data_IF_864857488751
#
_entry.id   IF_864857488751
#
_cell.length_a   1.000
_cell.length_b   1.000
_cell.length_c   1.000
_cell.angle_alpha   90.00
_cell.angle_beta   90.00
_cell.angle_gamma   90.00
#
_symmetry.space_group_name_H-M   'P 1'
#
loop_
_entity.id
_entity.type
_entity.pdbx_description
1 polymer ?
#
# COMPACT_ATOMS: atom_id res chain seq x y z
N UNK A 1 -41.60 -46.98 -5.07
CA UNK A 1 -40.94 -46.68 -3.74
C UNK A 1 -40.14 -45.33 -4.04
N UNK A 2 -40.62 -43.90 -4.19
CA UNK A 2 -39.79 -42.85 -4.52
C UNK A 2 -39.01 -42.19 -3.73
N UNK A 3 -37.60 -42.68 -3.13
CA UNK A 3 -37.02 -41.81 -2.38
C UNK A 3 -37.27 -40.15 -2.59
N UNK A 4 -37.72 -39.78 -1.74
CA UNK A 4 -37.11 -37.85 -2.15
C UNK A 4 -35.77 -37.70 -2.02
N UNK A 5 -35.20 -36.64 -3.18
CA UNK A 5 -33.78 -36.54 -3.07
C UNK A 5 -33.86 -35.04 -2.34
N UNK A 6 -32.87 -35.26 -1.13
CA UNK A 6 -32.12 -34.66 -0.15
C UNK A 6 -31.90 -33.01 -1.14
N UNK A 7 -33.23 -31.98 -1.20
CA UNK A 7 -33.01 -30.91 -1.79
C UNK A 7 -32.18 -29.89 -0.68
N UNK A 8 -31.10 -30.54 -0.48
CA UNK A 8 -30.21 -29.22 0.11
C UNK A 8 -29.47 -28.27 -0.46
N UNK A 9 -30.07 -27.76 -0.97
CA UNK A 9 -29.27 -26.01 -1.94
C UNK A 9 -29.32 -25.69 -0.47
N UNK A 10 -28.10 -25.52 -0.16
CA UNK A 10 -27.38 -24.66 0.55
C UNK A 10 -27.61 -23.46 0.62
N UNK A 11 -28.41 -22.85 0.78
CA UNK A 11 -28.95 -21.38 0.95
C UNK A 11 -27.78 -20.68 1.89
N UNK A 12 -26.52 -20.82 1.69
CA UNK A 12 -25.32 -20.11 2.32
C UNK A 12 -25.91 -18.88 2.44
N UNK A 13 -26.22 -17.81 3.47
CA UNK A 13 -26.47 -16.66 3.66
C UNK A 13 -25.63 -15.81 2.79
N UNK A 14 -25.17 -15.46 1.76
CA UNK A 14 -23.92 -14.64 1.15
C UNK A 14 -23.64 -13.80 1.96
N UNK A 15 -22.52 -13.77 2.67
CA UNK A 15 -21.90 -12.60 3.79
C UNK A 15 -21.71 -11.41 3.12
N UNK A 16 -21.96 -10.69 2.71
CA UNK A 16 -22.28 -9.56 1.88
C UNK A 16 -21.34 -8.64 3.19
N UNK A 17 -22.35 -8.14 4.21
CA UNK A 17 -22.20 -7.21 5.00
C UNK A 17 -20.44 -7.52 5.59
N UNK A 18 -20.12 -8.67 6.00
CA UNK A 18 -18.34 -8.87 6.48
C UNK A 18 -17.25 -8.65 5.83
N UNK A 19 -17.53 -8.86 4.40
CA UNK A 19 -16.60 -8.50 3.39
C UNK A 19 -16.59 -7.73 3.17
N UNK A 20 -17.76 -6.84 3.01
CA UNK A 20 -17.54 -5.06 2.92
C UNK A 20 -16.98 -4.51 4.09
N UNK A 21 -17.18 -4.71 5.58
CA UNK A 21 -15.78 -4.45 6.06
C UNK A 21 -14.88 -4.60 6.49
N UNK A 22 -14.49 -5.77 5.71
CA UNK A 22 -13.24 -5.92 5.72
C UNK A 22 -12.25 -4.97 4.25
N UNK A 23 -13.23 -5.20 3.12
CA UNK A 23 -12.99 -4.20 2.09
C UNK A 23 -12.53 -2.62 2.73
N UNK A 24 -13.46 -2.49 3.81
CA UNK A 24 -13.01 -1.02 3.93
C UNK A 24 -11.91 -1.12 4.92
N UNK A 25 -11.90 -1.77 6.14
CA UNK A 25 -10.45 -1.93 6.72
C UNK A 25 -9.48 -2.09 6.28
N UNK A 26 -9.09 -2.65 4.82
CA UNK A 26 -8.17 -3.09 4.09
C UNK A 26 -7.66 -2.24 3.68
N UNK A 27 -9.10 -1.17 2.91
CA UNK A 27 -8.67 0.20 2.05
C UNK A 27 -7.70 1.35 3.10
N UNK A 28 -8.34 1.66 4.27
CA UNK A 28 -8.20 2.24 5.18
C UNK A 28 -6.58 1.95 6.30
N UNK A 29 -6.21 0.44 6.11
CA UNK A 29 -4.91 -0.45 6.70
C UNK A 29 -4.34 0.27 5.47
N UNK A 30 -4.29 -0.41 4.13
CA UNK A 30 -3.55 0.68 2.91
C UNK A 30 -2.81 1.70 2.87
N UNK A 31 -4.16 3.11 3.22
CA UNK A 31 -3.43 4.30 3.03
C UNK A 31 -2.50 4.78 4.20
N UNK A 32 -2.93 3.73 5.72
CA UNK A 32 -1.91 3.68 6.73
C UNK A 32 -0.51 3.82 6.56
N UNK A 33 -0.39 2.44 5.87
CA UNK A 33 0.98 1.66 5.50
C UNK A 33 1.78 2.63 4.71
N UNK A 34 1.05 3.18 3.53
CA UNK A 34 1.45 4.30 2.12
C UNK A 34 1.96 5.73 2.56
N UNK A 35 1.27 5.88 3.79
CA UNK A 35 1.54 6.90 4.89
C UNK A 35 2.21 6.94 5.51
N UNK A 36 2.47 5.62 6.37
CA UNK A 36 3.74 5.54 6.79
C UNK A 36 5.34 5.24 6.59
N UNK A 37 4.82 4.45 4.71
CA UNK A 37 6.59 4.80 3.93
C UNK A 37 6.49 5.97 3.68
N UNK A 38 5.64 6.61 3.42
CA UNK A 38 6.47 7.89 3.22
C UNK A 38 6.88 8.97 4.24
N UNK A 39 6.28 8.79 5.56
CA UNK A 39 7.06 9.29 6.43
C UNK A 39 8.44 9.03 6.73
N UNK A 40 8.50 7.24 6.75
CA UNK A 40 9.63 6.68 6.63
C UNK A 40 10.73 6.89 5.53
N UNK A 41 10.40 7.16 4.57
CA UNK A 41 11.40 8.07 3.41
C UNK A 41 11.87 9.34 3.77
N UNK A 42 10.97 10.05 4.35
CA UNK A 42 11.12 11.23 4.68
C UNK A 42 11.98 11.64 6.44
N UNK A 43 12.53 10.37 7.01
CA UNK A 43 13.29 9.92 8.26
C UNK A 43 14.61 9.38 7.62
N UNK A 44 14.61 8.68 6.54
CA UNK A 44 15.54 7.74 5.31
C UNK A 44 16.88 9.11 4.93
N UNK A 45 17.87 8.51 4.62
CA UNK A 45 18.76 9.54 4.24
C UNK A 45 18.78 9.43 2.77
N UNK A 46 17.32 9.13 2.18
CA UNK A 46 16.05 9.61 1.13
C UNK A 46 15.85 11.19 0.80
N UNK A 47 16.04 12.08 2.11
CA UNK A 47 15.70 13.32 2.80
C UNK A 47 16.38 14.74 2.18
N UNK A 48 17.40 13.67 1.13
CA UNK A 48 18.26 14.64 0.63
C UNK A 48 17.89 14.65 -0.69
N UNK A 49 17.28 13.68 -1.39
CA UNK A 49 16.62 13.85 -2.72
C UNK A 49 15.03 14.33 -2.60
N UNK A 50 15.17 15.55 -3.35
CA UNK A 50 13.82 15.55 -3.38
C UNK A 50 12.66 16.47 -1.89
N UNK A 51 11.83 17.64 -2.36
CA UNK A 51 11.38 18.40 -1.44
C UNK A 51 10.21 17.71 -0.63
N UNK A 52 9.45 16.38 -0.93
CA UNK A 52 8.53 15.39 -0.62
C UNK A 52 9.26 14.84 0.71
N UNK A 53 10.86 14.80 0.78
CA UNK A 53 11.04 13.47 1.80
C UNK A 53 11.78 14.26 2.89
N UNK A 54 11.89 15.29 2.98
CA UNK A 54 12.38 16.23 4.11
C UNK A 54 11.55 15.73 5.21
N UNK A 55 11.94 15.16 6.23
CA UNK A 55 10.57 15.35 7.32
C UNK A 55 9.78 16.47 8.39
N UNK A 56 9.06 16.81 8.59
CA UNK A 56 8.02 17.72 8.74
C UNK A 56 8.66 19.07 7.56
N UNK A 57 8.96 18.83 6.63
CA UNK A 57 8.71 19.76 5.61
C UNK A 57 7.08 19.22 4.99
N UNK A 58 6.60 21.21 4.27
CA UNK A 58 5.51 21.10 3.52
C UNK A 58 5.26 19.99 2.42
N UNK A 59 6.23 19.60 1.83
CA UNK A 59 5.87 18.77 0.69
C UNK A 59 5.83 17.26 1.18
N UNK A 60 6.60 17.00 2.60
CA UNK A 60 5.87 15.77 3.48
C UNK A 60 4.36 15.78 3.56
N UNK A 61 4.17 16.60 4.24
CA UNK A 61 2.43 16.87 4.75
C UNK A 61 1.47 17.17 3.32
N UNK A 62 1.88 17.62 2.33
CA UNK A 62 1.14 17.61 0.93
C UNK A 62 1.16 16.13 0.08
N UNK A 63 2.10 15.70 0.35
CA UNK A 63 2.22 14.06 0.37
C UNK A 63 1.40 13.10 0.81
N UNK A 64 1.60 13.18 2.46
CA UNK A 64 0.76 12.48 3.23
C UNK A 64 -1.01 12.96 3.11
N UNK A 65 -1.17 13.95 2.78
CA UNK A 65 -2.22 14.86 2.34
C UNK A 65 -3.34 14.43 0.94
N UNK A 66 -2.02 14.19 0.14
CA UNK A 66 -2.48 14.13 -0.99
C UNK A 66 -2.58 12.31 -1.06
N UNK A 67 -2.37 11.47 -0.54
CA UNK A 67 -2.69 10.03 -0.13
C UNK A 67 -3.69 9.63 0.66
N UNK A 68 -4.07 10.11 1.46
CA UNK A 68 -5.18 10.83 2.10
C UNK A 68 -6.18 10.86 1.41
N UNK A 69 -6.41 12.16 0.26
CA UNK A 69 -7.36 12.40 -0.26
C UNK A 69 -7.57 11.15 -1.58
N UNK A 70 -6.61 10.71 -2.38
CA UNK A 70 -7.17 10.02 -3.08
C UNK A 70 -7.44 8.34 -2.41
N UNK A 71 -6.82 8.01 -1.09
CA UNK A 71 -8.21 6.56 -0.73
C UNK A 71 -9.04 6.99 -0.14
N UNK A 72 -9.42 8.22 0.76
CA UNK A 72 -10.39 8.46 1.29
C UNK A 72 -11.73 8.76 0.39
N UNK A 73 -11.31 9.85 -0.45
CA UNK A 73 -12.28 10.65 -0.82
C UNK A 73 -13.48 9.71 -1.80
N UNK A 74 -12.75 8.53 -2.98
CA UNK A 74 -13.48 7.85 -3.08
C UNK A 74 -13.92 6.37 -2.48
N UNK A 75 -13.50 6.32 -0.86
CA UNK A 75 -13.92 5.41 -0.16
C UNK A 75 -15.27 6.07 0.63
N UNK A 76 -14.92 7.44 0.89
CA UNK A 76 -16.38 7.94 1.17
C UNK A 76 -17.58 7.76 0.13
N UNK A 77 -17.23 8.28 -0.79
CA UNK A 77 -18.07 8.21 -2.43
C UNK A 77 -18.97 6.69 -2.21
N UNK A 78 -18.06 5.80 -2.15
CA UNK A 78 -18.17 4.14 -2.25
C UNK A 78 -18.99 4.20 -1.07
N UNK A 79 -18.85 4.48 0.07
CA UNK A 79 -19.74 4.58 1.06
C UNK A 79 -21.41 5.17 1.50
N UNK A 80 -21.14 6.21 0.25
CA UNK A 80 -22.58 7.00 0.03
C UNK A 80 -22.94 5.85 -1.00
N UNK A 81 -23.09 5.22 -1.72
CA UNK A 81 -23.18 3.88 -2.37
C UNK A 81 -23.26 4.34 -4.14
N UNK A 82 -21.64 5.41 -4.44
CA UNK A 82 -21.35 5.07 -5.94
C UNK A 82 -20.66 3.92 -5.80
N UNK A 83 -20.69 2.99 -6.31
CA UNK A 83 -20.07 1.39 -6.30
C UNK A 83 -19.29 1.74 -7.47
N UNK A 84 -18.81 2.32 -8.58
CA UNK A 84 -17.93 2.36 -9.12
C UNK A 84 -16.99 3.33 -8.80
N UNK A 85 -16.62 3.65 -7.54
CA UNK A 85 -15.61 4.33 -7.07
C UNK A 85 -14.54 3.59 -6.59
N UNK A 86 -15.09 2.27 -6.36
CA UNK A 86 -14.58 1.24 -6.44
C UNK A 86 -13.16 1.17 -7.22
N UNK A 87 -13.30 1.36 -8.52
CA UNK A 87 -12.51 1.11 -9.90
C UNK A 87 -11.41 1.96 -9.59
N UNK A 88 -12.01 3.33 -9.02
CA UNK A 88 -10.89 4.09 -8.65
C UNK A 88 -9.87 3.73 -7.78
N UNK A 89 -10.24 3.29 -6.63
CA UNK A 89 -9.65 2.49 -5.37
C UNK A 89 -8.82 1.43 -6.21
N UNK A 90 -9.07 0.68 -7.25
CA UNK A 90 -8.29 -0.45 -7.75
C UNK A 90 -6.98 0.09 -8.11
N UNK A 91 -7.31 0.78 -8.79
CA UNK A 91 -5.81 2.11 -9.39
C UNK A 91 -5.33 2.17 -8.55
N UNK A 92 -5.56 3.22 -7.86
CA UNK A 92 -4.64 3.73 -6.31
C UNK A 92 -4.24 3.23 -5.85
N UNK A 93 -4.88 1.60 -5.23
CA UNK A 93 -4.31 0.71 -4.48
C UNK A 93 -3.12 -0.13 -5.51
N UNK A 94 -3.52 -0.15 -6.69
CA UNK A 94 -2.55 -0.87 -7.53
C UNK A 94 -1.29 -0.24 -7.77
N UNK A 95 -1.24 1.49 -8.24
CA UNK A 95 -0.35 1.93 -8.49
C UNK A 95 0.80 2.01 -7.41
N UNK A 96 0.23 2.35 -6.17
CA UNK A 96 0.89 2.05 -4.57
C UNK A 96 1.88 0.74 -4.15
N UNK A 97 0.86 -0.48 -4.62
CA UNK A 97 1.59 -1.41 -4.91
C UNK A 97 2.87 -1.34 -5.71
N UNK A 98 2.62 -1.18 -6.80
CA UNK A 98 3.63 -1.20 -7.99
C UNK A 98 5.03 -0.55 -7.26
N UNK A 99 4.34 0.85 -6.63
CA UNK A 99 5.27 2.14 -5.99
C UNK A 99 6.21 0.63 -4.61
N UNK A 100 5.30 0.31 -3.73
CA UNK A 100 5.80 -0.52 -2.91
C UNK A 100 6.89 -1.84 -3.14
N UNK A 101 6.48 -2.11 -4.03
CA UNK A 101 7.18 -3.59 -4.83
C UNK A 101 8.42 -3.03 -5.33
N UNK A 102 8.18 -1.47 -6.27
CA UNK A 102 9.78 -1.23 -6.69
C UNK A 102 10.83 -0.64 -5.30
N UNK A 103 10.51 -0.18 -4.51
CA UNK A 103 11.27 0.47 -3.15
C UNK A 103 11.59 -1.09 -2.26
N UNK A 104 10.90 -2.26 -2.66
CA UNK A 104 11.21 -4.14 -2.22
C UNK A 104 11.89 -4.47 -2.75
N UNK A 105 12.84 -4.13 -4.30
CA UNK A 105 13.31 -4.92 -4.86
C UNK A 105 14.57 -3.43 -5.43
N UNK A 106 14.56 -2.67 -5.28
CA UNK A 106 15.37 -1.17 -5.87
C UNK A 106 16.47 -1.27 -4.88
N UNK A 107 15.74 -0.73 -3.46
CA UNK A 107 16.54 -0.47 -2.15
C UNK A 107 17.50 -1.50 -1.77
N UNK A 108 17.20 -3.06 -1.95
CA UNK A 108 18.46 -3.74 -1.64
C UNK A 108 19.59 -3.83 -2.60
N UNK A 109 19.17 -3.57 -4.21
CA UNK A 109 19.90 -3.47 -5.52
C UNK A 109 20.94 -2.39 -4.94
N UNK A 110 20.47 -1.00 -4.24
CA UNK A 110 21.09 0.08 -4.55
C UNK A 110 21.73 -0.14 -2.85
N UNK A 111 21.30 -0.86 -2.11
CA UNK A 111 22.43 -1.19 -0.80
C UNK A 111 23.84 -2.36 -0.83
N UNK A 112 23.25 -3.21 -1.94
CA UNK A 112 24.51 -3.80 -2.25
C UNK A 112 25.66 -3.45 -2.20
N UNK A 113 26.93 -4.06 -1.93
CA UNK A 113 28.32 -3.49 -2.21
C UNK A 113 28.64 -3.28 -3.16
N UNK A 114 28.73 -4.11 -4.60
CA UNK A 114 29.27 -3.47 -5.66
C UNK A 114 28.50 -2.42 -6.24
N UNK A 115 27.18 -2.10 -6.29
CA UNK A 115 26.53 -1.19 -6.78
C UNK A 115 26.64 0.29 -5.75
N UNK A 116 27.17 0.12 -4.40
CA UNK A 116 27.11 1.29 -3.81
C UNK A 116 28.54 1.96 -3.90
N UNK A 117 29.39 0.86 -4.21
CA UNK A 117 30.77 0.72 -4.31
C UNK A 117 30.96 1.65 -5.50
N UNK A 118 30.18 1.69 -6.97
CA UNK A 118 30.32 2.41 -8.03
C UNK A 118 30.01 3.67 -7.69
N UNK A 119 28.60 3.75 -6.71
CA UNK A 119 27.66 5.07 -6.83
C UNK A 119 28.67 6.05 -5.93
N UNK A 120 29.43 5.61 -5.17
CA UNK A 120 30.12 6.61 -4.14
C UNK A 120 31.18 6.72 -4.85
N UNK A 121 32.03 5.91 -5.75
CA UNK A 121 32.96 6.64 -6.45
C UNK A 121 32.59 7.26 -7.76
N UNK A 122 31.51 7.43 -8.24
CA UNK A 122 30.81 8.54 -8.83
C UNK A 122 30.21 10.00 -8.45
N UNK A 123 29.94 9.66 -7.52
CA UNK A 123 28.85 10.69 -6.45
C UNK A 123 30.24 11.51 -5.58
N UNK A 124 31.55 11.29 -5.49
CA UNK A 124 31.91 11.49 -4.76
C UNK A 124 31.88 12.04 -3.11
N UNK A 125 30.78 11.78 -2.21
CA UNK A 125 30.18 11.29 -1.25
C UNK A 125 30.12 9.86 -0.60
N UNK A 126 30.16 9.69 0.46
CA UNK A 126 30.79 8.49 1.41
C UNK A 126 28.85 8.15 1.73
N UNK A 127 27.97 7.43 0.82
CA UNK A 127 27.26 6.72 1.28
C UNK A 127 26.90 6.07 2.52
N UNK A 128 27.08 6.97 3.81
CA UNK A 128 27.36 6.55 5.53
C UNK A 128 26.21 5.51 5.52
N UNK A 129 27.00 4.71 5.96
CA UNK A 129 25.55 3.36 7.17
C UNK A 129 24.76 3.81 7.46
N UNK A 130 23.90 5.43 7.76
CA UNK A 130 23.12 4.97 8.33
C UNK A 130 21.45 4.46 7.42
N UNK A 131 21.64 3.26 6.37
CA UNK A 131 20.65 2.95 6.08
C UNK A 131 19.81 1.72 6.59
N UNK A 132 20.82 1.37 7.52
CA UNK A 132 19.98 -0.37 8.43
C UNK A 132 18.60 0.17 9.11
N UNK A 133 18.19 1.13 10.16
CA UNK A 133 16.84 1.24 10.34
C UNK A 133 15.77 1.30 9.56
N UNK A 134 16.05 2.36 8.48
CA UNK A 134 14.65 3.18 7.71
C UNK A 134 14.90 2.21 6.51
N UNK A 135 15.96 1.42 5.94
CA UNK A 135 15.24 0.68 5.13
C UNK A 135 15.17 -0.45 5.49
N UNK A 136 15.20 -1.59 6.31
CA UNK A 136 14.70 -2.31 7.03
C UNK A 136 13.30 -2.33 7.39
N UNK A 137 12.86 -0.82 7.84
CA UNK A 137 11.47 -0.71 8.49
C UNK A 137 11.04 -0.24 6.71
N UNK A 138 11.40 0.64 5.29
CA UNK A 138 10.91 0.49 4.06
C UNK A 138 10.17 -0.67 3.91
N UNK A 139 11.40 -2.00 3.86
CA UNK A 139 11.08 -3.26 3.33
C UNK A 139 9.63 -3.89 3.88
N UNK A 140 9.99 -4.11 5.42
CA UNK A 140 8.65 -4.28 6.27
C UNK A 140 7.36 -4.06 5.98
N UNK A 141 7.41 -2.41 5.70
CA UNK A 141 6.05 -1.78 5.42
C UNK A 141 6.01 -1.91 4.14
N UNK A 142 6.79 -2.37 3.55
CA UNK A 142 6.00 -2.51 1.55
C UNK A 142 6.27 -3.41 1.33
N UNK A 143 6.61 -4.24 2.31
CA UNK A 143 6.00 -5.98 2.16
C UNK A 143 4.64 -5.85 2.67
N UNK A 144 4.15 -5.33 3.99
CA UNK A 144 3.22 -5.35 4.97
C UNK A 144 1.72 -4.80 3.88
N UNK A 145 2.46 -3.83 3.24
CA UNK A 145 1.61 -2.52 2.00
C UNK A 145 1.39 -3.63 1.02
N UNK A 146 1.89 -4.50 0.26
CA UNK A 146 1.65 -5.82 -0.61
C UNK A 146 0.97 -6.81 0.10
N UNK A 147 1.11 -7.29 0.62
CA UNK A 147 0.06 -8.57 1.77
C UNK A 147 -1.02 -7.46 1.94
N UNK A 148 -1.08 -6.69 2.53
CA UNK A 148 -2.25 -5.72 2.42
C UNK A 148 -3.35 -5.72 1.15
N UNK A 149 -2.60 -5.17 0.05
CA UNK A 149 -3.06 -5.24 -0.87
C UNK A 149 -3.44 -5.90 -1.79
N UNK A 150 -2.82 -7.50 -1.76
CA UNK A 150 -3.13 -8.93 -2.42
C UNK A 150 -4.68 -9.35 -1.54
N UNK A 151 -4.35 -9.15 0.26
CA UNK A 151 -5.90 -9.61 0.59
C UNK A 151 -6.90 -8.46 0.29
N UNK A 152 -6.77 -6.99 0.00
CA UNK A 152 -7.44 -6.43 -0.66
C UNK A 152 -7.83 -6.77 -2.15
N UNK A 153 -7.27 -6.93 -3.19
CA UNK A 153 -7.89 -7.53 -4.43
C UNK A 153 -8.52 -8.70 -4.46
N UNK A 154 -8.37 -9.70 -3.03
CA UNK A 154 -8.81 -11.20 -3.04
C UNK A 154 -10.08 -10.64 -2.70
N UNK A 155 -10.45 -9.54 -1.55
CA UNK A 155 -11.63 -9.38 -1.24
C UNK A 155 -12.53 -8.11 -2.06
N UNK A 156 -12.01 -7.34 -2.83
CA UNK A 156 -12.56 -7.11 -3.64
C UNK A 156 -13.75 -7.59 -4.92
N UNK A 157 -13.92 -8.42 -4.71
CA UNK A 157 -14.69 -9.20 -5.93
C UNK A 157 -16.00 -9.50 -5.50
N UNK A 158 -15.86 -9.33 -3.95
CA UNK A 158 -17.23 -9.46 -3.23
C UNK A 158 -17.79 -8.87 -2.51
N UNK A 159 -17.64 -7.24 -2.96
CA UNK A 159 -18.82 -5.94 -2.69
C UNK A 159 -19.82 -5.81 -3.37
N UNK A 160 -19.86 -7.01 -4.01
CA UNK A 160 -21.48 -7.38 -4.67
C UNK A 160 -22.57 -7.08 -3.56
N UNK A 161 -23.23 -6.44 -3.18
CA UNK A 161 -24.37 -6.65 -2.42
C UNK A 161 -25.31 -5.36 -3.36
#
# INVERSE_FOLDING_TARGET
MNHPQNTFHQNQPHNTTGKQKVFLILTCLSAFLFMMITVTASLSPYAQFGNANRFGSEGMFQAVFFIAAVYFLPLILYTMGLKSMRFILAAVTGIFTLSAAAILVILPVLAAAPVRNLLESAAGTAISAGYEWAAVAMWILSAAEIIVNILWYVNWGSSKA
#
